data_IF_562464639313
#
_entry.id   IF_562464639313
#
_cell.length_a   1.000
_cell.length_b   1.000
_cell.length_c   1.000
_cell.angle_alpha   90.00
_cell.angle_beta   90.00
_cell.angle_gamma   90.00
#
_symmetry.space_group_name_H-M   'P 1'
#
loop_
_entity.id
_entity.type
_entity.pdbx_description
1 polymer ?
#
# COMPACT_ATOMS: atom_id res chain seq x y z
N UNK A 1 -16.44 7.57 22.38
CA UNK A 1 -15.61 7.51 24.06
C UNK A 1 -14.83 8.16 24.17
N UNK A 2 -13.17 8.18 23.68
CA UNK A 2 -12.58 8.81 23.79
C UNK A 2 -11.99 10.69 22.95
N UNK A 3 -13.33 11.09 21.79
CA UNK A 3 -13.41 12.24 21.53
C UNK A 3 -13.51 13.44 22.93
N UNK A 4 -13.42 13.33 24.09
CA UNK A 4 -14.09 14.03 25.33
C UNK A 4 -13.01 14.27 26.26
N UNK A 5 -11.32 14.15 25.68
CA UNK A 5 -10.28 14.52 26.33
C UNK A 5 -9.77 16.13 25.85
N UNK A 6 -9.57 16.77 26.80
CA UNK A 6 -9.07 17.91 26.36
C UNK A 6 -8.02 18.34 25.57
N UNK A 7 -7.62 17.47 25.38
CA UNK A 7 -6.28 17.41 24.00
C UNK A 7 -6.72 16.99 23.36
N UNK A 8 -6.67 17.05 21.86
CA UNK A 8 -7.44 16.01 20.90
C UNK A 8 -6.02 15.45 20.14
N UNK A 9 -5.67 14.59 20.82
CA UNK A 9 -4.44 13.56 20.63
C UNK A 9 -4.58 12.90 19.33
N UNK A 10 -5.96 12.07 19.19
CA UNK A 10 -6.28 11.74 17.84
C UNK A 10 -6.22 12.30 16.69
N UNK A 11 -6.66 13.85 16.50
CA UNK A 11 -6.73 15.13 15.42
C UNK A 11 -4.90 14.72 14.98
N UNK A 12 -4.37 15.54 16.49
CA UNK A 12 -3.09 15.65 16.16
C UNK A 12 -1.84 14.16 15.67
N UNK A 13 -2.19 13.24 15.67
CA UNK A 13 -2.15 12.01 15.29
C UNK A 13 -2.67 11.94 13.97
N UNK A 14 -3.37 11.94 13.78
CA UNK A 14 -4.02 12.04 11.69
C UNK A 14 -3.23 12.60 11.28
N UNK A 15 -3.00 13.74 11.67
CA UNK A 15 -2.21 14.54 10.53
C UNK A 15 -0.82 14.49 10.41
N UNK A 16 -0.25 13.86 11.21
CA UNK A 16 1.16 12.69 11.48
C UNK A 16 0.98 11.76 10.85
N UNK A 17 0.08 11.27 10.65
CA UNK A 17 -0.21 10.12 9.95
C UNK A 17 0.33 10.17 8.48
N UNK A 18 -0.04 11.43 7.63
CA UNK A 18 -0.40 11.73 6.31
C UNK A 18 1.20 11.45 5.79
N UNK A 19 2.01 12.47 6.26
CA UNK A 19 3.22 12.33 5.72
C UNK A 19 4.24 10.62 5.44
N UNK A 20 3.33 10.09 6.61
CA UNK A 20 4.49 8.39 6.89
C UNK A 20 3.54 7.78 5.88
N UNK A 21 2.03 8.01 5.64
CA UNK A 21 1.28 6.99 4.57
C UNK A 21 1.66 7.45 3.00
N UNK A 22 1.99 8.42 3.14
CA UNK A 22 2.81 9.15 1.72
C UNK A 22 4.90 8.65 1.41
N UNK A 23 5.45 8.63 2.52
CA UNK A 23 6.53 7.83 2.18
C UNK A 23 6.51 6.52 2.24
N UNK A 24 5.35 6.14 2.81
CA UNK A 24 5.19 4.40 2.28
C UNK A 24 4.78 3.99 0.90
N UNK A 25 4.25 5.53 0.08
CA UNK A 25 3.89 4.95 -0.92
C UNK A 25 4.89 5.37 -1.97
N UNK A 26 5.61 5.81 -1.67
CA UNK A 26 7.33 6.05 -2.78
C UNK A 26 8.08 4.85 -2.30
N UNK A 27 8.06 3.93 -1.48
CA UNK A 27 9.07 2.61 -1.14
C UNK A 27 9.06 1.82 -2.48
N UNK A 28 8.88 1.63 -3.14
CA UNK A 28 8.31 0.81 -4.75
C UNK A 28 9.37 1.69 -5.70
N UNK A 29 9.60 3.24 -5.21
CA UNK A 29 10.09 3.74 -6.49
C UNK A 29 11.66 3.92 -5.70
N UNK A 30 11.84 3.60 -4.16
CA UNK A 30 13.19 3.81 -3.88
C UNK A 30 14.13 2.54 -3.90
N UNK A 31 12.79 1.13 -4.19
CA UNK A 31 13.60 -0.14 -4.48
C UNK A 31 14.47 0.05 -5.95
N UNK A 32 13.20 0.72 -6.94
CA UNK A 32 14.13 0.59 -8.56
C UNK A 32 14.63 1.45 -8.06
N UNK A 33 15.51 2.69 -7.78
CA UNK A 33 16.64 3.59 -7.56
C UNK A 33 17.71 2.41 -7.12
N UNK A 34 17.34 1.53 -5.59
CA UNK A 34 18.12 0.49 -5.60
C UNK A 34 18.36 -0.26 -6.31
N UNK A 35 17.64 -1.51 -6.74
CA UNK A 35 17.89 -2.34 -7.99
C UNK A 35 18.45 -2.04 -8.74
N UNK A 36 17.63 -0.89 -9.96
CA UNK A 36 17.82 -0.42 -11.03
C UNK A 36 18.30 0.60 -11.70
N UNK A 37 19.08 1.27 -10.41
CA UNK A 37 19.47 2.71 -11.27
C UNK A 37 19.00 3.35 -11.07
N UNK A 38 19.50 4.99 -11.44
CA UNK A 38 19.09 6.89 -11.46
C UNK A 38 17.75 6.36 -12.97
N UNK A 39 18.17 5.98 -13.65
CA UNK A 39 17.38 5.69 -15.44
C UNK A 39 15.85 5.17 -15.25
N UNK A 40 16.18 4.01 -14.35
CA UNK A 40 15.04 3.16 -15.07
C UNK A 40 14.00 3.85 -13.53
N UNK A 41 14.52 4.32 -12.23
CA UNK A 41 13.65 5.21 -11.23
C UNK A 41 12.75 6.60 -11.70
N UNK A 42 14.03 7.00 -12.63
CA UNK A 42 13.42 8.70 -13.05
C UNK A 42 12.11 8.19 -14.13
N UNK A 43 11.98 7.48 -14.92
CA UNK A 43 10.74 6.72 -15.35
C UNK A 43 9.57 6.36 -14.76
N UNK A 44 10.21 5.53 -13.83
CA UNK A 44 9.02 5.24 -12.72
C UNK A 44 8.71 6.12 -11.85
N UNK A 45 9.31 6.88 -11.25
CA UNK A 45 8.75 8.29 -10.61
C UNK A 45 7.60 9.02 -11.41
N UNK A 46 8.17 9.57 -12.82
CA UNK A 46 7.28 10.03 -13.58
C UNK A 46 6.16 9.72 -13.84
N UNK A 47 5.69 8.23 -13.95
CA UNK A 47 4.92 7.43 -14.33
C UNK A 47 3.88 7.20 -13.15
N UNK A 48 4.57 7.30 -12.08
CA UNK A 48 3.71 7.23 -10.24
C UNK A 48 3.48 8.68 -10.36
N UNK A 49 4.13 9.71 -10.32
CA UNK A 49 3.60 11.39 -10.33
C UNK A 49 2.68 11.47 -11.12
N UNK A 50 2.82 11.53 -12.37
CA UNK A 50 1.49 11.43 -12.91
C UNK A 50 0.46 10.74 -12.97
N UNK A 51 0.14 9.48 -12.41
CA UNK A 51 -1.02 8.75 -11.72
C UNK A 51 -1.31 9.08 -10.72
N UNK A 52 -0.44 9.80 -9.91
CA UNK A 52 -1.36 10.33 -8.66
C UNK A 52 -1.65 11.56 -8.89
N UNK A 53 -1.01 12.54 -10.08
CA UNK A 53 -1.76 13.78 -10.19
C UNK A 53 -3.26 13.40 -10.96
N UNK A 54 -3.47 12.08 -12.15
CA UNK A 54 -4.58 11.80 -12.57
C UNK A 54 -5.43 11.55 -11.65
N UNK A 55 -5.19 11.06 -10.58
CA UNK A 55 -6.37 9.99 -9.44
C UNK A 55 -6.50 11.02 -8.71
N UNK A 56 -5.47 12.13 -8.38
CA UNK A 56 -6.17 13.50 -7.58
C UNK A 56 -7.25 14.25 -8.17
N UNK A 57 -7.23 14.51 -9.41
CA UNK A 57 -7.32 15.28 -10.51
C UNK A 57 -9.28 14.70 -10.71
N UNK A 58 -8.85 13.34 -11.09
CA UNK A 58 -10.17 12.69 -11.96
C UNK A 58 -10.98 11.66 -10.99
N UNK A 59 -10.53 11.29 -9.92
CA UNK A 59 -10.77 10.30 -9.14
C UNK A 59 -10.67 10.53 -7.42
N UNK A 60 -10.89 11.99 -7.21
CA UNK A 60 -10.77 12.26 -5.66
C UNK A 60 -11.87 11.49 -4.42
N UNK A 61 -12.43 10.76 -4.83
CA UNK A 61 -13.04 9.45 -4.29
C UNK A 61 -12.11 7.98 -3.79
N UNK A 62 -11.00 8.05 -4.32
CA UNK A 62 -10.03 7.23 -4.59
C UNK A 62 -8.56 7.68 -3.28
N UNK A 63 -7.97 6.65 -2.50
CA UNK A 63 -7.06 6.75 -2.12
C UNK A 63 -6.11 6.90 -2.84
N UNK A 64 -4.81 8.19 -3.41
CA UNK A 64 -3.88 8.47 -4.36
C UNK A 64 -3.07 7.13 -3.69
N UNK A 65 -2.64 7.27 -2.60
CA UNK A 65 -1.46 6.34 -2.08
C UNK A 65 -1.38 5.14 -2.33
N UNK A 66 -3.28 4.55 -2.40
CA UNK A 66 -3.24 2.60 -2.39
C UNK A 66 -2.69 2.95 -3.66
N UNK A 67 -2.78 3.42 -4.58
CA UNK A 67 -2.72 3.55 -6.29
C UNK A 67 -1.35 3.74 -6.96
N UNK A 68 -1.02 4.60 -6.23
CA UNK A 68 0.76 4.84 -6.60
C UNK A 68 1.69 3.63 -5.52
N UNK A 69 0.94 3.12 -4.77
CA UNK A 69 1.97 1.98 -4.55
C UNK A 69 1.59 1.00 -5.59
N UNK A 70 0.30 0.28 -5.84
CA UNK A 70 0.20 -0.15 -6.83
C UNK A 70 0.74 0.16 -8.13
N UNK A 71 1.09 1.11 -8.94
CA UNK A 71 1.66 1.84 -9.85
C UNK A 71 2.92 1.32 -9.86
N UNK A 72 3.34 1.24 -8.31
CA UNK A 72 4.94 1.68 -8.34
C UNK A 72 5.32 0.26 -8.26
N UNK A 73 4.70 -0.69 -7.93
CA UNK A 73 5.17 -1.96 -7.85
C UNK A 73 5.14 -3.02 -8.97
N UNK A 74 3.84 -2.37 -9.84
CA UNK A 74 3.93 -2.95 -11.67
C UNK A 74 5.05 -2.60 -11.86
N UNK A 75 5.33 -1.06 -11.62
CA UNK A 75 6.54 -0.21 -12.78
C UNK A 75 7.82 -1.25 -11.79
N UNK A 76 7.76 -1.72 -10.60
CA UNK A 76 9.25 -2.52 -10.15
C UNK A 76 8.98 -3.76 -10.61
N UNK A 77 8.52 -4.56 -11.08
CA UNK A 77 7.92 -6.08 -11.36
C UNK A 77 8.23 -5.90 -12.90
N UNK A 78 8.01 -4.92 -13.60
CA UNK A 78 7.78 -4.64 -15.18
C UNK A 78 8.93 -4.39 -15.46
N UNK A 79 10.14 -3.81 -14.48
CA UNK A 79 11.73 -3.00 -15.11
C UNK A 79 12.22 -4.53 -14.50
N UNK A 80 11.93 -4.54 -13.67
CA UNK A 80 12.82 -6.08 -12.99
C UNK A 80 12.33 -7.56 -13.72
N UNK A 81 11.21 -7.81 -14.13
CA UNK A 81 10.98 -8.94 -15.50
C UNK A 81 11.82 -8.68 -16.71
N UNK A 82 11.81 -6.87 -17.48
CA UNK A 82 12.15 -6.78 -18.46
C UNK A 82 14.06 -6.63 -18.39
N UNK A 83 13.96 -5.98 -17.21
CA UNK A 83 15.77 -6.36 -16.64
C UNK A 83 16.50 -7.87 -17.19
N UNK A 84 15.57 -9.02 -16.62
CA UNK A 84 16.14 -10.18 -16.21
C UNK A 84 16.21 -10.86 -17.43
N UNK A 85 14.59 -10.70 -18.78
CA UNK A 85 14.74 -11.22 -19.72
C UNK A 85 15.79 -10.94 -20.38
N UNK A 86 16.16 -9.35 -20.44
CA UNK A 86 17.11 -8.96 -21.98
C UNK A 86 18.29 -9.06 -21.62
N UNK A 87 19.08 -9.93 -19.52
CA UNK A 87 20.40 -10.14 -19.82
C UNK A 87 20.58 -11.39 -18.85
N UNK A 88 19.32 -12.24 -19.61
CA UNK A 88 19.50 -14.09 -19.58
C UNK A 88 20.58 -14.51 -20.19
N UNK A 89 21.12 -14.07 -21.41
CA UNK A 89 22.24 -14.60 -22.21
C UNK A 89 23.19 -14.14 -21.70
N UNK A 90 23.84 -13.52 -20.97
CA UNK A 90 24.80 -13.12 -20.61
C UNK A 90 25.46 -13.32 -18.98
N UNK A 91 24.11 -13.72 -18.60
CA UNK A 91 24.65 -13.77 -16.71
C UNK A 91 24.37 -15.34 -16.27
N UNK A 92 25.43 -15.59 -15.97
CA UNK A 92 25.63 -16.93 -15.05
C UNK A 92 25.62 -15.89 -13.71
N UNK A 93 24.70 -14.99 -13.63
CA UNK A 93 25.12 -14.00 -12.06
C UNK A 93 23.77 -14.80 -11.25
N UNK A 94 25.02 -14.91 -10.47
CA UNK A 94 25.49 -14.48 -8.85
C UNK A 94 24.06 -15.24 -8.26
N UNK A 95 23.78 -16.88 -7.99
CA UNK A 95 22.99 -17.90 -7.33
C UNK A 95 23.02 -16.80 -5.95
N UNK A 96 23.56 -16.77 -5.18
CA UNK A 96 24.01 -16.16 -4.13
C UNK A 96 22.71 -15.12 -3.76
N UNK A 97 22.42 -14.01 -4.54
CA UNK A 97 21.43 -13.16 -4.80
C UNK A 97 20.11 -13.78 -4.39
N UNK A 98 19.89 -14.31 -5.14
CA UNK A 98 18.51 -15.21 -5.21
C UNK A 98 18.03 -16.08 -4.10
N UNK A 99 19.41 -16.77 -3.57
CA UNK A 99 18.71 -17.50 -2.16
C UNK A 99 18.96 -16.89 -1.04
N UNK A 100 19.38 -15.80 -0.97
CA UNK A 100 18.63 -15.04 0.20
C UNK A 100 17.69 -14.76 0.10
N UNK A 101 16.25 -14.04 -1.01
CA UNK A 101 14.78 -13.91 -0.79
C UNK A 101 14.07 -15.13 -1.49
N UNK A 102 14.94 -16.03 -1.77
CA UNK A 102 13.98 -17.60 -1.84
C UNK A 102 13.98 -18.27 -0.57
N UNK A 103 15.23 -17.80 0.77
CA UNK A 103 14.89 -18.31 1.74
C UNK A 103 13.87 -17.62 2.40
N UNK A 104 13.96 -16.51 2.49
CA UNK A 104 12.79 -15.88 3.05
C UNK A 104 11.34 -16.22 2.51
N UNK A 105 11.42 -15.89 1.54
CA UNK A 105 10.34 -16.28 0.55
C UNK A 105 9.59 -17.48 0.52
N UNK A 106 10.41 -18.51 0.83
CA UNK A 106 9.76 -20.13 1.43
C UNK A 106 9.59 -19.95 2.57
N UNK A 107 10.30 -19.28 3.32
CA UNK A 107 9.70 -18.97 5.05
C UNK A 107 8.33 -18.52 4.71
N UNK A 108 7.92 -17.60 3.94
CA UNK A 108 6.86 -16.87 3.87
C UNK A 108 5.54 -17.62 3.35
N UNK A 109 5.94 -18.96 2.39
CA UNK A 109 5.18 -19.15 1.61
C UNK A 109 4.84 -20.28 2.89
N UNK A 110 5.74 -20.88 3.62
CA UNK A 110 5.41 -22.34 4.33
C UNK A 110 4.50 -21.76 5.61
N UNK A 111 4.73 -20.22 5.83
CA UNK A 111 3.95 -20.20 7.31
C UNK A 111 2.62 -18.89 6.67
N UNK A 112 2.18 -19.19 5.12
CA UNK A 112 1.07 -18.41 4.65
C UNK A 112 -0.47 -18.77 5.74
N UNK A 113 -0.61 -20.40 5.73
CA UNK A 113 -1.80 -20.40 6.85
C UNK A 113 -2.05 -19.73 7.83
N UNK A 114 -0.93 -19.77 8.75
CA UNK A 114 -0.97 -18.81 9.62
C UNK A 114 -1.34 -17.08 9.79
N UNK A 115 -0.42 -16.53 8.18
CA UNK A 115 -0.63 -15.36 7.53
C UNK A 115 -1.75 -15.26 7.06
N UNK A 116 -2.40 -15.90 6.53
CA UNK A 116 -3.87 -16.40 6.41
C UNK A 116 -5.24 -16.01 7.52
N UNK A 117 -5.02 -16.71 8.36
CA UNK A 117 -5.49 -16.99 9.37
C UNK A 117 -5.56 -15.43 10.44
N UNK A 118 -4.14 -15.12 10.33
CA UNK A 118 -4.08 -13.46 11.36
C UNK A 118 -4.84 -12.64 10.59
N UNK A 119 -4.80 -12.46 8.67
CA UNK A 119 -5.52 -11.65 7.81
C UNK A 119 -6.94 -11.90 8.13
N UNK A 120 -7.37 -13.34 8.59
CA UNK A 120 -9.07 -13.26 8.28
C UNK A 120 -9.14 -12.81 9.71
N UNK A 121 -8.61 -12.94 11.00
CA UNK A 121 -9.17 -12.11 12.73
C UNK A 121 -9.18 -10.91 11.99
N UNK A 122 -8.19 -10.21 11.82
CA UNK A 122 -8.00 -8.85 11.50
C UNK A 122 -9.41 -8.27 10.69
N UNK A 123 -9.73 -8.71 9.44
CA UNK A 123 -10.99 -8.66 8.77
C UNK A 123 -12.06 -9.05 9.35
N UNK A 124 -12.02 -9.74 10.71
CA UNK A 124 -13.36 -9.97 11.71
C UNK A 124 -13.53 -8.32 12.29
N UNK A 125 -12.21 -8.29 13.36
CA UNK A 125 -12.14 -7.12 13.97
C UNK A 125 -11.99 -6.15 13.32
N UNK A 126 -12.23 -5.69 12.08
CA UNK A 126 -12.71 -4.52 11.48
C UNK A 126 -14.26 -4.49 10.85
N UNK A 127 -14.55 -5.56 10.42
CA UNK A 127 -16.14 -5.79 10.03
C UNK A 127 -17.12 -5.65 11.53
N UNK A 128 -16.21 -6.15 12.74
CA UNK A 128 -17.11 -5.85 13.81
C UNK A 128 -16.94 -4.06 14.64
N UNK A 129 -16.50 -3.22 13.48
CA UNK A 129 -16.08 -1.48 13.64
C UNK A 129 -15.41 -1.47 15.15
N UNK A 130 -14.57 -2.49 15.89
CA UNK A 130 -13.79 -2.83 17.10
C UNK A 130 -12.40 -1.88 16.55
N UNK A 131 -12.02 -2.10 15.42
CA UNK A 131 -10.64 -1.59 14.40
C UNK A 131 -10.68 -0.86 13.60
N UNK A 132 -9.86 0.02 13.41
CA UNK A 132 -10.02 1.10 11.70
C UNK A 132 -9.36 0.48 10.91
N UNK A 133 -8.85 -0.78 10.77
CA UNK A 133 -7.77 -1.18 9.67
C UNK A 133 -7.00 -0.88 9.70
N UNK A 134 -5.74 -0.79 8.41
CA UNK A 134 -4.48 -0.10 8.49
C UNK A 134 -4.50 1.33 8.19
N UNK A 135 -3.28 2.14 8.73
CA UNK A 135 -3.07 2.61 8.23
C UNK A 135 -3.37 3.83 7.06
N UNK A 136 -3.81 3.29 6.16
CA UNK A 136 -4.75 3.91 4.56
C UNK A 136 -6.01 3.73 5.00
N UNK A 137 -6.55 2.76 5.77
CA UNK A 137 -8.21 2.55 5.50
C UNK A 137 -8.78 3.41 7.17
N UNK A 138 -8.10 3.79 7.88
CA UNK A 138 -7.95 4.34 9.31
C UNK A 138 -8.90 5.26 9.13
N UNK A 139 -8.39 6.52 8.38
CA UNK A 139 -9.05 7.93 8.01
C UNK A 139 -10.72 7.91 7.64
N UNK A 140 -10.23 6.65 6.45
CA UNK A 140 -11.60 6.62 5.86
C UNK A 140 -12.77 5.90 6.56
N UNK A 141 -12.37 4.86 7.27
CA UNK A 141 -13.51 4.62 8.39
C UNK A 141 -13.67 5.06 9.38
N UNK A 142 -12.79 6.01 9.77
CA UNK A 142 -13.31 6.76 11.05
C UNK A 142 -14.34 7.85 10.33
N UNK A 143 -14.25 8.48 9.14
CA UNK A 143 -15.43 9.53 8.65
C UNK A 143 -16.41 8.50 8.13
N UNK A 144 -16.55 7.01 7.59
CA UNK A 144 -17.74 6.26 7.51
C UNK A 144 -18.34 6.20 8.94
N UNK A 145 -18.09 5.84 9.71
CA UNK A 145 -18.70 5.92 11.19
C UNK A 145 -18.71 7.17 12.49
N UNK A 146 -18.30 8.06 11.76
CA UNK A 146 -18.52 9.79 12.14
C UNK A 146 -20.00 9.98 12.62
N UNK A 147 -20.63 10.62 13.57
CA UNK A 147 -21.83 10.78 13.93
C UNK A 147 -22.43 12.25 12.72
N UNK A 148 -23.36 12.30 11.33
CA UNK A 148 -23.90 12.41 10.89
C UNK A 148 -23.85 11.95 9.47
N UNK A 149 -23.05 10.64 9.13
CA UNK A 149 -22.86 10.08 7.72
C UNK A 149 -24.13 9.85 7.53
N UNK A 150 -24.99 9.58 6.20
CA UNK A 150 -26.09 9.20 5.81
C UNK A 150 -26.01 7.58 5.59
N UNK A 151 -26.37 6.64 5.66
CA UNK A 151 -26.49 5.10 5.70
C UNK A 151 -25.78 4.97 4.56
N UNK A 152 -25.94 5.40 3.04
CA UNK A 152 -25.39 5.16 1.52
C UNK A 152 -23.80 5.93 1.50
N UNK A 153 -23.92 7.09 1.81
CA UNK A 153 -22.48 7.62 2.72
C UNK A 153 -21.40 6.78 3.12
N UNK A 154 -22.05 5.80 4.36
CA UNK A 154 -21.09 5.10 5.19
C UNK A 154 -20.32 3.86 4.46
N UNK A 155 -21.56 3.80 3.37
CA UNK A 155 -21.25 2.30 2.65
C UNK A 155 -20.55 2.50 1.46
N UNK A 156 -20.44 4.05 0.88
CA UNK A 156 -19.12 4.28 0.14
C UNK A 156 -18.12 4.19 0.59
N UNK A 157 -17.73 5.15 1.76
CA UNK A 157 -16.79 4.99 2.20
C UNK A 157 -16.07 4.00 2.58
N UNK A 158 -16.78 2.96 3.07
CA UNK A 158 -16.57 1.92 3.62
C UNK A 158 -15.80 0.53 2.18
N UNK A 159 -16.33 1.00 0.91
CA UNK A 159 -16.24 0.25 0.18
C UNK A 159 -14.49 1.16 -0.81
N UNK A 160 -14.53 2.22 -0.28
CA UNK A 160 -13.28 3.17 -0.82
C UNK A 160 -12.32 1.98 0.04
N UNK A 161 -12.30 2.11 1.15
CA UNK A 161 -11.48 1.96 2.52
C UNK A 161 -11.00 0.54 1.81
N UNK A 162 -12.13 -0.43 1.88
CA UNK A 162 -12.02 -2.29 1.12
C UNK A 162 -11.05 -2.30 -0.41
N UNK A 163 -11.50 -1.08 -1.21
CA UNK A 163 -10.44 -1.17 -2.36
C UNK A 163 -8.91 -0.22 -2.52
N UNK A 164 -9.00 0.57 -1.36
CA UNK A 164 -7.71 0.82 -0.90
C UNK A 164 -6.92 -0.22 -0.50
N UNK A 165 -7.42 -0.56 0.82
CA UNK A 165 -6.27 -2.03 1.40
C UNK A 165 -6.14 -3.29 0.20
N UNK A 166 -6.96 -3.24 -0.78
CA UNK A 166 -6.98 -4.47 -1.80
C UNK A 166 -5.91 -4.18 -2.52
N UNK A 167 -5.69 -2.78 -3.00
CA UNK A 167 -4.53 -2.28 -4.05
C UNK A 167 -3.57 -2.34 -3.14
N UNK A 168 -3.17 -1.69 -2.13
CA UNK A 168 -2.19 -1.54 -1.08
C UNK A 168 -1.85 -3.45 -1.12
N UNK A 169 -2.24 -4.12 -0.77
CA UNK A 169 -2.34 -5.79 -0.36
C UNK A 169 -1.78 -6.10 -1.28
N UNK A 170 -2.27 -6.11 -2.85
CA UNK A 170 -1.44 -6.14 -4.27
C UNK A 170 -0.17 -5.83 -4.18
N UNK A 171 0.18 -4.43 -3.68
CA UNK A 171 1.28 -3.99 -3.38
C UNK A 171 2.28 -4.17 -2.92
N UNK A 172 2.23 -4.93 -1.57
CA UNK A 172 3.24 -5.85 -0.68
C UNK A 172 3.23 -7.39 -1.13
N UNK A 173 2.65 -7.88 -1.85
CA UNK A 173 3.11 -9.77 -2.53
C UNK A 173 3.87 -8.97 -3.98
#
# INVERSE_FOLDING_TARGET
>A
LLTALPVDVLGSLGELSSPVVSAFALFPLVAIFYQFGWKQSLVAAVVVLMTRVVVVRYFPHLNPESIEIFIGMVMLLGIAITHDLRHRDENDIDASGLSVFEERTSRIIKNLPYIAIVGALIAAVASMKIFAGSEVSIFTLEKAYSAGVTPEQSQTLINQAALAEFMRGLGFV
#
